data_IF_369137145819
#
_entry.id   IF_369137145819
#
_cell.length_a   1.000
_cell.length_b   1.000
_cell.length_c   1.000
_cell.angle_alpha   90.00
_cell.angle_beta   90.00
_cell.angle_gamma   90.00
#
_symmetry.space_group_name_H-M   'P 1'
#
loop_
_entity.id
_entity.type
_entity.pdbx_description
1 polymer ?
#
# COMPACT_ATOMS: atom_id res chain seq x y z
N UNK A 1 -35.70 -24.39 28.90
CA UNK A 1 -34.11 -24.02 28.20
C UNK A 1 -34.24 -23.09 27.22
N UNK A 2 -34.57 -21.51 27.59
CA UNK A 2 -34.26 -20.32 26.77
C UNK A 2 -33.82 -20.98 25.40
N UNK A 3 -33.94 -20.89 24.14
CA UNK A 3 -33.38 -21.25 22.98
C UNK A 3 -32.21 -20.34 22.57
N UNK A 4 -31.79 -20.06 21.53
CA UNK A 4 -30.58 -19.06 20.76
C UNK A 4 -31.66 -18.34 20.41
N UNK A 5 -31.44 -17.03 19.61
CA UNK A 5 -32.37 -16.19 19.25
C UNK A 5 -32.91 -16.31 17.62
N UNK A 6 -32.39 -17.71 16.89
CA UNK A 6 -32.35 -18.15 16.32
C UNK A 6 -33.45 -18.79 16.25
N UNK A 7 -33.42 -19.81 17.52
CA UNK A 7 -33.92 -20.86 18.05
C UNK A 7 -35.87 -20.63 17.85
N UNK A 8 -35.81 -19.52 18.39
CA UNK A 8 -37.17 -18.81 18.93
C UNK A 8 -37.66 -17.68 17.91
N UNK A 9 -36.63 -17.42 16.51
CA UNK A 9 -37.45 -16.87 15.49
C UNK A 9 -38.58 -17.24 14.79
N UNK A 10 -39.27 -16.42 14.82
CA UNK A 10 -40.73 -17.16 13.20
C UNK A 10 -39.76 -17.12 11.89
N UNK A 11 -40.56 -17.67 11.17
CA UNK A 11 -39.83 -17.59 9.95
C UNK A 11 -40.34 -16.52 9.21
N UNK A 12 -41.20 -15.64 9.32
CA UNK A 12 -41.29 -14.49 9.21
C UNK A 12 -40.47 -13.37 9.38
N UNK A 13 -40.22 -13.02 11.05
CA UNK A 13 -39.69 -12.43 11.53
C UNK A 13 -38.20 -12.37 11.26
N UNK A 14 -37.83 -14.53 10.77
CA UNK A 14 -36.08 -14.53 9.88
C UNK A 14 -36.20 -13.74 8.78
N UNK A 15 -37.34 -13.59 7.61
CA UNK A 15 -36.91 -13.40 6.30
C UNK A 15 -37.49 -11.79 6.38
N UNK A 16 -37.89 -11.60 7.36
CA UNK A 16 -37.61 -9.68 7.04
C UNK A 16 -36.61 -9.40 7.73
N UNK A 17 -35.82 -10.13 8.47
CA UNK A 17 -34.34 -9.43 8.73
C UNK A 17 -33.28 -9.81 7.69
N UNK A 18 -33.57 -11.08 6.80
CA UNK A 18 -32.73 -11.30 5.85
C UNK A 18 -33.10 -10.53 4.45
N UNK A 19 -34.09 -9.63 4.42
CA UNK A 19 -34.31 -9.17 3.42
C UNK A 19 -34.09 -7.56 4.06
N UNK A 20 -33.79 -7.49 4.97
CA UNK A 20 -33.35 -5.66 5.38
C UNK A 20 -31.67 -6.17 5.54
N UNK A 21 -30.77 -7.37 5.17
CA UNK A 21 -29.50 -7.37 5.27
C UNK A 21 -29.28 -7.48 3.64
N UNK A 22 -30.21 -7.72 2.68
CA UNK A 22 -30.43 -8.24 1.75
C UNK A 22 -30.07 -6.59 0.99
N UNK A 23 -31.20 -5.72 1.61
CA UNK A 23 -31.21 -4.35 0.99
C UNK A 23 -30.37 -3.65 1.16
N UNK A 24 -29.54 -3.63 2.37
CA UNK A 24 -28.41 -2.85 2.91
C UNK A 24 -27.22 -3.23 2.10
N UNK A 25 -26.82 -4.80 1.69
CA UNK A 25 -25.87 -4.73 0.67
C UNK A 25 -26.09 -4.46 -0.42
N UNK A 26 -27.27 -4.78 -1.10
CA UNK A 26 -27.53 -3.90 -2.64
C UNK A 26 -27.14 -2.48 -2.32
N UNK A 27 -27.42 -1.59 -0.99
CA UNK A 27 -27.28 -0.58 -0.96
C UNK A 27 -25.51 -0.04 -0.94
N UNK A 28 -24.43 -1.06 -0.08
CA UNK A 28 -23.73 -0.71 -0.31
C UNK A 28 -23.06 -1.18 -1.54
N UNK A 29 -23.44 -2.55 -2.42
CA UNK A 29 -23.03 -2.77 -3.67
C UNK A 29 -23.27 -0.65 -4.87
N UNK A 30 -24.53 -0.57 -4.56
CA UNK A 30 -24.70 0.86 -5.39
C UNK A 30 -23.72 1.93 -5.06
N UNK A 31 -23.52 1.68 -3.13
CA UNK A 31 -22.39 3.34 -3.58
C UNK A 31 -20.91 2.88 -3.77
N UNK A 32 -20.66 1.72 -3.60
CA UNK A 32 -19.63 1.27 -4.51
C UNK A 32 -19.07 1.41 -6.00
N UNK A 33 -20.78 1.08 -6.43
CA UNK A 33 -20.71 1.28 -8.17
C UNK A 33 -21.07 2.07 -8.52
N UNK A 34 -21.38 3.49 -8.31
CA UNK A 34 -21.81 4.76 -8.94
C UNK A 34 -21.25 5.81 -8.13
N UNK A 35 -20.98 5.84 -6.37
CA UNK A 35 -20.28 6.32 -6.22
C UNK A 35 -19.07 6.94 -6.05
N UNK A 36 -18.21 5.32 -5.65
CA UNK A 36 -16.98 5.30 -5.77
C UNK A 36 -16.27 5.48 -6.77
N UNK A 37 -15.08 6.60 -6.75
CA UNK A 37 -14.46 6.28 -7.97
C UNK A 37 -13.30 5.25 -7.94
N UNK A 38 -12.88 4.98 -9.01
CA UNK A 38 -11.55 3.82 -9.35
C UNK A 38 -10.55 3.95 -7.93
N UNK A 39 -10.18 2.77 -7.12
CA UNK A 39 -9.83 2.95 -5.93
C UNK A 39 -7.88 3.29 -6.13
N UNK A 40 -7.09 3.22 -7.15
CA UNK A 40 -6.20 3.74 -7.54
C UNK A 40 -6.02 4.51 -8.80
N UNK A 41 -5.09 5.29 -8.60
CA UNK A 41 -4.99 5.72 -10.55
C UNK A 41 -3.47 5.59 -10.64
N UNK A 42 -3.15 5.97 -11.76
CA UNK A 42 -1.90 5.47 -12.30
C UNK A 42 -1.35 6.58 -13.05
N UNK A 43 -0.19 7.21 -12.62
CA UNK A 43 0.43 8.11 -13.92
C UNK A 43 1.70 8.08 -14.26
N UNK A 44 2.42 7.37 -15.43
CA UNK A 44 3.35 7.52 -16.22
C UNK A 44 4.47 8.68 -16.15
N UNK A 45 5.50 8.86 -15.70
CA UNK A 45 6.11 10.55 -15.37
C UNK A 45 7.49 10.22 -15.97
N UNK A 46 8.23 10.65 -17.66
CA UNK A 46 9.11 10.83 -17.84
C UNK A 46 10.04 11.42 -17.14
N UNK A 47 11.38 11.22 -16.91
CA UNK A 47 12.41 11.71 -16.03
C UNK A 47 12.74 12.98 -17.14
N UNK A 48 13.24 14.17 -16.35
CA UNK A 48 14.18 15.54 -16.94
C UNK A 48 15.71 15.01 -16.76
N UNK A 49 16.08 15.07 -17.72
CA UNK A 49 17.67 14.90 -17.41
C UNK A 49 18.37 16.72 -17.07
N UNK A 50 18.67 16.40 -15.64
CA UNK A 50 19.31 17.68 -15.68
C UNK A 50 20.71 17.55 -15.44
N UNK A 51 21.72 19.00 -15.86
CA UNK A 51 22.64 18.97 -15.60
C UNK A 51 23.17 19.98 -14.09
N UNK A 52 23.95 19.09 -13.09
CA UNK A 52 24.55 19.29 -12.28
C UNK A 52 25.59 19.31 -11.52
N UNK A 53 25.93 21.23 -11.30
CA UNK A 53 27.14 21.84 -11.08
C UNK A 53 27.41 21.05 -9.72
N UNK A 54 27.87 20.08 -9.33
CA UNK A 54 28.54 19.06 -8.37
C UNK A 54 28.04 19.41 -6.84
N UNK A 55 27.04 20.29 -6.55
CA UNK A 55 26.50 20.50 -5.76
C UNK A 55 25.49 19.31 -5.09
N UNK A 56 25.39 18.61 -3.64
CA UNK A 56 24.57 17.54 -3.97
C UNK A 56 23.52 17.92 -2.43
N UNK A 57 23.58 19.43 -2.45
CA UNK A 57 22.74 19.47 -1.08
C UNK A 57 21.40 20.70 -2.41
N UNK A 58 21.71 20.83 -3.56
CA UNK A 58 20.77 21.41 -4.16
C UNK A 58 19.65 20.75 -5.03
N UNK A 59 18.58 21.45 -4.78
CA UNK A 59 17.55 21.07 -5.38
C UNK A 59 17.21 21.33 -6.96
N UNK A 60 17.10 20.25 -7.71
CA UNK A 60 17.02 20.68 -8.87
C UNK A 60 15.42 20.17 -9.31
N UNK A 61 14.74 20.70 -9.71
CA UNK A 61 13.19 21.01 -10.25
C UNK A 61 13.40 21.44 -11.82
N UNK A 62 12.37 21.12 -12.20
CA UNK A 62 11.31 20.98 -13.51
C UNK A 62 10.69 22.15 -13.64
N UNK A 63 9.69 22.75 -12.55
CA UNK A 63 9.08 23.46 -12.55
C UNK A 63 9.30 24.39 -11.62
N UNK A 64 9.53 25.58 -11.57
CA UNK A 64 9.82 27.54 -10.40
C UNK A 64 10.12 27.72 -11.30
N UNK A 65 10.68 28.89 -10.49
CA UNK A 65 11.25 30.45 -10.72
C UNK A 65 12.49 29.67 -11.20
N UNK A 66 13.44 28.49 -11.25
CA UNK A 66 14.90 28.81 -11.73
C UNK A 66 15.10 26.99 -12.11
N UNK A 67 14.13 26.76 -13.17
CA UNK A 67 14.43 25.36 -13.83
C UNK A 67 15.39 24.97 -13.95
N UNK A 68 15.71 23.92 -14.00
CA UNK A 68 16.97 23.11 -14.04
C UNK A 68 17.29 23.16 -16.09
N UNK A 69 18.34 22.94 -16.28
CA UNK A 69 18.70 23.09 -17.24
C UNK A 69 18.67 21.85 -18.19
N UNK A 70 17.44 21.49 -18.88
CA UNK A 70 17.73 20.15 -19.72
C UNK A 70 17.83 19.71 -20.87
N UNK A 71 19.06 18.50 -20.55
CA UNK A 71 19.81 18.18 -21.41
C UNK A 71 18.81 17.16 -22.66
N UNK A 72 19.19 17.33 -23.73
CA UNK A 72 18.38 16.66 -24.74
C UNK A 72 18.32 15.97 -25.63
N UNK A 73 20.42 16.80 -26.07
CA UNK A 73 21.09 16.00 -27.24
C UNK A 73 22.14 15.36 -26.54
N UNK A 74 22.39 14.39 -27.27
CA UNK A 74 23.40 13.01 -27.11
C UNK A 74 25.27 13.69 -26.73
N UNK A 75 25.19 15.16 -27.64
CA UNK A 75 26.36 16.21 -27.68
C UNK A 75 26.50 16.86 -26.18
N UNK A 76 25.44 16.77 -25.49
CA UNK A 76 25.64 17.78 -24.43
C UNK A 76 26.14 16.53 -23.56
N UNK A 77 25.34 15.32 -23.58
CA UNK A 77 25.71 14.02 -22.60
C UNK A 77 26.74 13.90 -22.56
N UNK A 78 27.30 13.44 -23.19
CA UNK A 78 29.29 13.40 -23.12
C UNK A 78 29.80 14.56 -22.14
N UNK A 79 29.54 15.54 -22.41
CA UNK A 79 30.50 17.03 -21.60
C UNK A 79 29.98 16.57 -20.13
N UNK A 80 28.78 15.54 -18.86
CA UNK A 80 28.57 15.80 -17.76
C UNK A 80 28.36 14.32 -17.32
N UNK A 81 29.13 13.44 -18.10
CA UNK A 81 29.17 11.83 -17.89
C UNK A 81 28.74 11.48 -16.43
N UNK A 82 29.51 12.68 -15.36
CA UNK A 82 29.18 12.06 -13.92
C UNK A 82 28.41 13.05 -13.25
N UNK A 83 27.57 13.91 -14.03
CA UNK A 83 26.84 15.11 -13.27
C UNK A 83 25.28 15.50 -13.98
N UNK A 84 24.82 14.24 -13.62
CA UNK A 84 23.35 13.99 -14.81
C UNK A 84 22.43 13.62 -13.78
N UNK A 85 21.47 14.39 -13.32
CA UNK A 85 20.09 14.08 -12.37
C UNK A 85 18.88 13.78 -13.55
N UNK A 86 18.56 12.52 -12.72
CA UNK A 86 16.87 12.53 -13.42
C UNK A 86 16.17 12.89 -12.33
N UNK A 87 15.31 14.12 -12.63
CA UNK A 87 14.32 14.44 -12.17
C UNK A 87 13.07 13.88 -12.12
N UNK A 88 12.19 13.97 -11.51
CA UNK A 88 10.90 13.99 -11.27
C UNK A 88 10.27 14.54 -10.23
N UNK A 89 9.46 15.51 -11.17
CA UNK A 89 8.19 16.24 -10.15
C UNK A 89 6.93 15.88 -10.06
N UNK A 90 6.56 15.74 -9.32
CA UNK A 90 5.40 14.75 -8.80
C UNK A 90 4.37 15.85 -7.90
N UNK A 91 2.93 16.06 -8.34
CA UNK A 91 2.12 14.94 -9.47
C UNK A 91 2.45 15.78 -11.06
N UNK A 92 2.14 15.38 -11.95
CA UNK A 92 2.18 15.87 -13.23
C UNK A 92 1.28 16.46 -13.65
N UNK A 93 1.59 17.57 -14.23
CA UNK A 93 0.14 18.72 -14.72
C UNK A 93 -0.61 17.67 -16.09
N UNK A 94 -1.83 18.51 -15.60
CA UNK A 94 -2.94 17.35 -16.51
C UNK A 94 -3.53 18.70 -17.37
N UNK A 95 -3.60 19.26 -18.94
CA UNK A 95 -4.16 19.94 -19.56
C UNK A 95 -3.83 21.37 -19.16
N UNK A 96 -2.99 21.71 -18.74
CA UNK A 96 -2.15 22.69 -18.52
C UNK A 96 -2.44 23.07 -16.75
N UNK A 97 -2.82 22.52 -16.64
CA UNK A 97 -3.32 23.01 -15.11
C UNK A 97 -2.09 21.68 -13.96
N UNK A 98 -1.31 22.51 -12.88
CA UNK A 98 -0.40 21.86 -11.56
C UNK A 98 -1.79 21.72 -10.99
N UNK A 99 -1.61 19.88 -10.57
CA UNK A 99 -2.54 19.40 -9.81
C UNK A 99 -1.41 19.17 -8.23
N UNK A 100 -2.26 19.11 -7.46
CA UNK A 100 -1.74 18.93 -6.08
C UNK A 100 -2.19 17.65 -5.66
N UNK A 101 -1.47 16.76 -5.19
CA UNK A 101 -1.81 16.08 -3.84
C UNK A 101 -2.66 16.40 -2.91
N UNK A 102 -3.53 15.94 -2.54
CA UNK A 102 -3.93 15.84 -1.45
C UNK A 102 -4.45 14.83 -0.24
N UNK A 103 -4.52 15.02 1.32
CA UNK A 103 -4.51 14.17 1.95
C UNK A 103 -5.49 12.93 2.21
N UNK A 104 -6.26 12.87 1.04
CA UNK A 104 -7.29 12.03 1.09
C UNK A 104 -6.63 10.69 0.45
N UNK A 105 -5.89 11.11 -0.36
CA UNK A 105 -4.74 9.69 -0.89
C UNK A 105 -3.87 9.46 0.26
N UNK A 106 -3.80 7.78 0.62
CA UNK A 106 -3.75 7.38 1.15
C UNK A 106 -1.66 6.98 1.20
N UNK A 107 -1.84 6.62 0.09
CA UNK A 107 -0.72 5.46 -0.57
C UNK A 107 0.15 6.11 -1.47
N UNK A 108 1.39 6.45 -1.72
CA UNK A 108 1.88 6.89 -3.02
C UNK A 108 2.74 5.77 -3.05
N UNK A 109 3.03 4.47 -4.40
CA UNK A 109 4.31 3.59 -4.97
C UNK A 109 4.78 4.16 -5.92
N UNK A 110 6.32 4.10 -6.15
CA UNK A 110 7.06 4.38 -7.08
C UNK A 110 7.28 3.32 -7.44
N UNK A 111 7.69 3.21 -9.02
CA UNK A 111 8.14 2.30 -9.81
C UNK A 111 8.82 2.82 -11.05
N UNK A 112 10.07 2.36 -10.87
CA UNK A 112 11.22 3.04 -12.04
C UNK A 112 10.97 1.92 -12.84
N UNK A 113 11.55 1.98 -14.55
CA UNK A 113 11.52 1.72 -15.41
C UNK A 113 12.48 2.28 -16.15
N UNK A 114 13.36 1.26 -16.51
CA UNK A 114 14.47 1.79 -17.31
C UNK A 114 15.12 1.81 -18.89
N UNK A 115 14.53 2.84 -19.84
CA UNK A 115 14.77 2.42 -21.25
C UNK A 115 16.36 2.81 -21.49
N UNK A 116 16.60 1.12 -22.13
CA UNK A 116 18.17 0.82 -22.32
C UNK A 116 18.62 0.63 -23.82
N UNK A 117 19.38 1.09 -24.62
CA UNK A 117 18.85 0.39 -25.89
C UNK A 117 20.45 -0.22 -26.09
N UNK A 118 20.53 -1.07 -27.24
CA UNK A 118 21.47 -2.11 -27.41
C UNK A 118 22.60 -0.83 -28.70
N UNK A 119 23.66 -1.12 -28.31
CA UNK A 119 24.71 -0.49 -28.79
C UNK A 119 25.95 -1.76 -29.36
N UNK A 120 26.38 -1.88 -30.65
CA UNK A 120 27.17 -3.02 -30.84
C UNK A 120 28.60 -2.65 -31.06
N UNK A 121 29.09 -0.99 -30.73
CA UNK A 121 30.17 -0.56 -30.72
C UNK A 121 30.94 -0.33 -28.96
N UNK A 122 30.17 -0.35 -28.38
CA UNK A 122 30.37 -0.44 -26.94
C UNK A 122 30.80 -1.91 -26.20
N UNK A 123 31.79 -2.53 -26.05
CA UNK A 123 31.94 -3.99 -25.36
C UNK A 123 31.58 -3.92 -24.51
N UNK A 124 30.42 -2.70 -23.80
CA UNK A 124 29.48 -3.19 -22.44
C UNK A 124 28.06 -3.44 -23.22
N UNK A 125 28.51 -4.36 -22.88
CA UNK A 125 27.30 -5.57 -23.47
C UNK A 125 26.78 -5.62 -22.06
N UNK A 126 25.33 -5.28 -21.60
CA UNK A 126 24.73 -5.22 -19.97
C UNK A 126 24.20 -7.02 -20.29
N UNK A 127 25.04 -7.27 -18.75
CA UNK A 127 24.95 -8.58 -18.61
C UNK A 127 23.37 -9.17 -18.12
N UNK A 128 22.55 -9.93 -18.58
CA UNK A 128 21.31 -10.16 -18.08
C UNK A 128 20.54 -9.94 -16.87
N UNK A 129 21.58 -9.89 -15.83
CA UNK A 129 21.36 -9.36 -14.50
C UNK A 129 22.86 -9.00 -13.99
N UNK A 130 22.03 -7.73 -13.64
CA UNK A 130 23.40 -6.52 -13.18
C UNK A 130 22.64 -6.02 -12.13
N UNK A 131 23.58 -5.38 -11.54
CA UNK A 131 23.05 -4.84 -10.03
C UNK A 131 23.13 -3.22 -10.31
N UNK A 132 21.79 -2.39 -10.62
CA UNK A 132 22.36 -0.52 -10.35
C UNK A 132 22.12 -0.23 -8.87
N UNK A 133 22.95 0.56 -8.99
CA UNK A 133 22.97 1.10 -7.63
C UNK A 133 22.85 2.74 -8.11
N UNK A 134 21.06 3.21 -7.32
CA UNK A 134 20.42 4.27 -7.40
C UNK A 134 20.70 4.90 -6.26
N UNK A 135 21.14 6.04 -6.22
CA UNK A 135 21.01 7.39 -5.44
C UNK A 135 19.81 8.19 -5.52
N UNK A 136 18.94 7.81 -4.20
CA UNK A 136 17.71 8.73 -4.57
C UNK A 136 17.90 9.83 -3.78
N UNK A 137 16.85 10.97 -3.63
CA UNK A 137 17.05 11.66 -3.00
C UNK A 137 15.20 12.50 -3.28
N UNK A 138 14.48 12.14 -2.08
CA UNK A 138 13.15 12.52 -1.90
C UNK A 138 12.68 13.88 -1.07
N UNK A 139 12.32 14.80 -2.31
CA UNK A 139 12.00 16.14 -1.11
C UNK A 139 10.13 16.36 -1.09
N UNK A 140 9.68 17.10 -0.37
CA UNK A 140 8.45 17.32 -0.75
C UNK A 140 8.33 19.08 -0.20
N UNK A 141 7.47 19.59 -0.87
CA UNK A 141 6.90 20.76 -0.22
C UNK A 141 5.60 20.73 -0.48
N UNK A 142 4.35 22.02 0.06
CA UNK A 142 3.24 22.04 0.82
C UNK A 142 3.18 23.34 -0.21
N UNK A 143 2.08 23.79 -0.97
CA UNK A 143 1.33 24.55 -1.46
C UNK A 143 1.46 26.03 -1.20
N UNK A 144 1.27 26.26 0.26
CA UNK A 144 2.24 27.97 0.87
C UNK A 144 3.61 27.77 1.45
N UNK A 145 4.65 26.93 0.81
CA UNK A 145 5.84 27.17 0.79
C UNK A 145 6.70 27.63 -0.80
N UNK A 146 7.64 28.78 -0.22
CA UNK A 146 8.37 29.34 -1.42
C UNK A 146 8.28 28.49 -2.64
N UNK A 147 8.22 28.45 -3.81
CA UNK A 147 8.40 27.46 -5.17
C UNK A 147 10.08 27.05 -4.88
N UNK A 148 10.75 27.34 -4.29
CA UNK A 148 12.95 26.62 -4.07
C UNK A 148 12.33 26.19 -2.96
N UNK A 149 11.69 26.07 -2.31
CA UNK A 149 11.91 25.23 -0.54
C UNK A 149 11.52 24.55 -0.49
N UNK A 150 12.55 23.30 -1.28
CA UNK A 150 11.90 21.93 -0.95
C UNK A 150 12.76 21.21 0.25
N UNK A 151 12.03 20.56 1.01
CA UNK A 151 12.55 20.02 2.17
C UNK A 151 12.34 18.48 1.76
N UNK A 152 14.04 17.90 2.26
CA UNK A 152 14.26 16.71 2.59
C UNK A 152 12.93 15.76 3.21
N UNK A 153 12.50 14.61 2.42
CA UNK A 153 11.52 13.90 3.06
C UNK A 153 12.73 12.64 3.33
N UNK A 154 13.45 12.09 2.68
CA UNK A 154 14.43 10.50 2.79
C UNK A 154 15.15 10.97 1.71
N UNK A 155 16.93 10.26 1.77
CA UNK A 155 17.86 9.92 0.73
C UNK A 155 18.20 8.67 1.51
N UNK A 156 18.38 7.98 0.16
CA UNK A 156 19.54 6.98 0.68
C UNK A 156 20.22 5.87 -0.90
N UNK A 157 20.77 5.39 -1.04
CA UNK A 157 21.84 4.71 -2.07
C UNK A 157 21.27 2.89 -2.02
N UNK A 158 20.65 2.87 -2.77
CA UNK A 158 19.58 1.70 -3.11
C UNK A 158 20.45 1.00 -4.12
N UNK A 159 20.68 -0.18 -3.57
CA UNK A 159 21.33 -1.38 -4.90
C UNK A 159 19.75 -1.94 -5.37
N UNK A 160 19.62 -2.20 -6.01
CA UNK A 160 18.48 -2.73 -6.89
C UNK A 160 18.83 -3.88 -8.21
N UNK A 161 18.48 -5.23 -8.44
CA UNK A 161 18.74 -6.24 -9.05
C UNK A 161 18.03 -5.51 -10.84
N UNK A 162 18.51 -5.85 -11.49
CA UNK A 162 17.95 -5.23 -13.16
C UNK A 162 18.58 -6.37 -14.35
N UNK A 163 16.71 -6.92 -14.03
CA UNK A 163 16.92 -8.09 -15.30
C UNK A 163 16.57 -7.69 -16.12
N UNK A 164 17.39 -8.01 -17.67
CA UNK A 164 16.87 -7.40 -18.98
C UNK A 164 17.50 -8.18 -20.05
N UNK A 165 16.53 -8.16 -20.45
CA UNK A 165 16.85 -9.24 -21.84
C UNK A 165 16.67 -8.50 -23.81
N UNK A 166 17.42 -8.83 -24.51
CA UNK A 166 17.27 -8.56 -25.80
C UNK A 166 16.61 -9.55 -26.61
N UNK A 167 15.68 -9.41 -27.10
CA UNK A 167 15.58 -10.84 -28.55
C UNK A 167 16.33 -10.57 -29.50
N UNK A 168 16.58 -9.58 -30.44
CA UNK A 168 17.06 -9.09 -31.49
C UNK A 168 18.07 -8.04 -30.80
N UNK A 169 19.40 -8.35 -31.10
CA UNK A 169 20.69 -7.20 -31.02
C UNK A 169 21.19 -6.72 -32.23
N UNK A 170 20.16 -5.76 -32.30
CA UNK A 170 20.28 -4.91 -33.48
C UNK A 170 20.37 -3.29 -32.62
N UNK A 171 21.78 -2.57 -33.03
CA UNK A 171 21.91 -1.37 -32.90
C UNK A 171 20.49 -0.35 -32.24
N UNK A 172 20.46 0.45 -31.86
CA UNK A 172 18.90 1.30 -31.46
C UNK A 172 18.20 0.61 -30.49
N UNK A 173 18.23 -0.78 -30.24
CA UNK A 173 16.73 -1.74 -29.90
C UNK A 173 17.04 -1.66 -28.62
N UNK A 174 15.82 -1.33 -27.94
CA UNK A 174 15.83 -1.25 -26.66
C UNK A 174 15.92 -2.94 -25.71
N UNK A 175 16.71 -3.29 -25.28
CA UNK A 175 16.57 -4.51 -23.78
C UNK A 175 14.96 -3.67 -23.20
N UNK A 176 14.56 -5.32 -22.91
CA UNK A 176 13.39 -5.39 -21.81
C UNK A 176 13.83 -5.59 -20.44
N UNK A 177 13.72 -4.27 -20.25
CA UNK A 177 13.63 -4.61 -18.66
C UNK A 177 12.79 -4.83 -17.92
N UNK A 178 13.19 -5.64 -16.54
CA UNK A 178 12.17 -5.41 -15.26
C UNK A 178 12.26 -4.49 -14.51
N UNK A 179 11.03 -4.10 -13.95
CA UNK A 179 10.53 -3.00 -13.22
C UNK A 179 11.28 -2.95 -11.57
N UNK A 180 11.68 -2.20 -11.39
CA UNK A 180 12.42 -1.76 -9.79
C UNK A 180 11.19 -1.13 -8.91
N UNK A 181 10.77 -1.40 -7.77
CA UNK A 181 10.11 -1.21 -7.46
C UNK A 181 11.07 -0.21 -6.04
N UNK A 182 10.99 1.34 -6.15
CA UNK A 182 11.82 2.11 -5.80
C UNK A 182 11.20 2.52 -4.25
N UNK A 183 10.14 3.31 -4.35
CA UNK A 183 9.42 3.90 -3.00
C UNK A 183 8.16 3.23 -2.71
N UNK A 184 7.63 3.15 -1.45
CA UNK A 184 6.32 3.18 -1.06
C UNK A 184 6.16 3.85 0.33
N UNK A 185 5.37 5.01 0.23
CA UNK A 185 5.01 5.96 1.23
C UNK A 185 3.46 5.57 1.75
N UNK A 186 3.18 5.22 3.28
CA UNK A 186 1.96 4.56 3.43
C UNK A 186 1.55 5.57 4.47
N UNK A 187 1.12 6.93 3.56
CA UNK A 187 0.76 8.10 3.66
C UNK A 187 1.12 9.22 3.03
N UNK A 188 0.16 9.75 2.33
CA UNK A 188 0.68 11.22 0.99
C UNK A 188 0.62 12.45 1.88
N UNK A 189 1.10 12.77 3.22
CA UNK A 189 0.57 14.38 3.58
C UNK A 189 1.05 15.31 3.06
N UNK A 190 2.06 15.80 1.92
CA UNK A 190 2.35 16.76 1.18
C UNK A 190 1.84 16.92 0.02
N UNK A 191 1.87 18.10 -1.00
CA UNK A 191 1.41 18.22 -2.11
C UNK A 191 1.76 18.60 -3.27
N UNK A 192 3.58 18.15 -2.91
CA UNK A 192 3.93 17.71 -3.98
C UNK A 192 5.31 17.74 -3.58
N UNK A 193 6.03 16.41 -4.70
CA UNK A 193 7.14 16.09 -4.31
C UNK A 193 8.03 16.07 -5.50
N UNK A 194 9.57 15.57 -4.81
CA UNK A 194 10.40 15.70 -5.49
C UNK A 194 11.40 14.53 -5.47
N UNK A 195 11.53 13.80 -6.53
CA UNK A 195 12.54 12.85 -6.91
C UNK A 195 13.53 13.14 -7.74
N UNK A 196 14.69 13.46 -6.93
CA UNK A 196 15.92 13.63 -7.64
C UNK A 196 17.10 11.95 -7.80
N UNK A 197 17.13 11.62 -8.92
CA UNK A 197 17.85 10.07 -8.76
C UNK A 197 19.09 10.31 -9.86
N UNK A 198 20.28 10.10 -9.06
CA UNK A 198 21.58 9.88 -9.68
C UNK A 198 22.43 8.64 -9.76
N UNK A 199 22.95 8.16 -10.63
CA UNK A 199 23.50 7.08 -11.11
C UNK A 199 25.17 7.01 -10.67
N UNK A 200 25.47 6.97 -9.04
CA UNK A 200 27.16 7.40 -9.23
C UNK A 200 27.67 5.68 -9.75
N UNK A 201 28.80 6.31 -10.61
CA UNK A 201 29.36 5.44 -11.49
C UNK A 201 30.72 5.43 -10.71
N UNK A 202 31.53 4.15 -10.74
CA UNK A 202 32.79 3.84 -9.68
C UNK A 202 33.61 2.62 -9.87
N UNK A 203 34.54 3.19 -11.36
CA UNK A 203 35.44 1.95 -11.52
C UNK A 203 36.07 0.94 -10.84
N UNK A 204 36.49 1.81 -9.75
CA UNK A 204 37.37 0.87 -8.80
C UNK A 204 36.52 0.23 -8.22
N UNK A 205 35.21 0.31 -7.32
CA UNK A 205 34.37 -0.48 -7.06
C UNK A 205 33.40 -1.30 -7.75
N UNK A 206 33.89 -1.48 -9.36
CA UNK A 206 32.79 -1.87 -10.08
C UNK A 206 31.19 -1.29 -9.98
N UNK A 207 30.76 0.21 -9.55
CA UNK A 207 29.27 0.31 -9.39
C UNK A 207 28.65 0.68 -10.68
N UNK A 208 27.83 0.39 -11.07
CA UNK A 208 27.23 1.27 -12.46
C UNK A 208 28.09 1.22 -13.69
N UNK A 209 29.18 0.30 -13.83
CA UNK A 209 30.08 -0.20 -14.67
C UNK A 209 28.91 -1.19 -15.77
N UNK A 210 29.17 -0.85 -17.24
CA UNK A 210 28.52 -1.99 -18.08
C UNK A 210 26.96 -2.29 -18.16
N UNK A 211 26.41 -0.80 -17.65
CA UNK A 211 24.93 -0.76 -17.86
C UNK A 211 24.17 -0.52 -18.88
N UNK A 212 24.92 -0.74 -20.20
CA UNK A 212 24.65 -0.44 -21.15
C UNK A 212 24.04 1.39 -21.46
N UNK A 213 23.97 1.56 -22.64
CA UNK A 213 23.37 3.20 -22.72
C UNK A 213 21.95 3.20 -22.47
N UNK A 214 21.88 3.74 -20.84
CA UNK A 214 20.39 4.46 -20.32
C UNK A 214 20.04 5.29 -21.46
N UNK A 215 19.23 5.56 -21.45
CA UNK A 215 18.37 6.34 -22.55
C UNK A 215 17.97 7.57 -21.57
N UNK A 216 16.48 6.76 -21.09
CA UNK A 216 15.56 7.21 -20.49
C UNK A 216 14.94 6.89 -19.18
N UNK A 217 14.06 7.28 -18.27
CA UNK A 217 13.99 6.58 -16.95
C UNK A 217 12.51 7.13 -17.04
N UNK A 218 11.44 5.84 -16.86
CA UNK A 218 9.98 5.98 -16.53
C UNK A 218 9.38 5.81 -14.85
N UNK A 219 9.15 6.51 -14.34
CA UNK A 219 8.43 6.61 -12.94
C UNK A 219 6.92 6.21 -12.90
N UNK A 220 6.35 5.28 -12.67
CA UNK A 220 4.79 4.62 -12.36
C UNK A 220 4.61 5.19 -10.92
N UNK A 221 3.53 5.66 -11.12
CA UNK A 221 3.36 6.25 -9.81
C UNK A 221 1.74 5.79 -9.42
N UNK A 222 2.02 4.80 -8.52
CA UNK A 222 -0.07 4.29 -8.00
C UNK A 222 -0.26 5.05 -6.79
N UNK A 223 -1.33 5.96 -6.93
CA UNK A 223 -1.67 6.53 -5.95
C UNK A 223 -3.44 5.98 -5.83
N UNK A 224 -3.87 5.63 -4.28
CA UNK A 224 -5.13 5.78 -4.14
C UNK A 224 -5.91 7.01 -3.96
N UNK A 225 -7.22 6.63 -4.75
CA UNK A 225 -7.84 8.16 -4.90
C UNK A 225 -8.39 8.66 -3.80
N UNK A 226 -8.10 10.03 -3.70
CA UNK A 226 -9.11 10.33 -2.70
C UNK A 226 -10.47 10.13 -2.72
N UNK A 227 -10.99 10.38 -3.68
CA UNK A 227 -12.83 10.10 -3.66
C UNK A 227 -12.41 8.65 -3.59
N UNK A 228 -12.30 7.65 -3.37
CA UNK A 228 -12.18 6.48 -3.43
C UNK A 228 -12.15 6.55 -1.81
N UNK A 229 -10.95 6.61 -1.05
CA UNK A 229 -11.06 6.71 0.69
C UNK A 229 -12.25 7.83 1.21
N UNK A 230 -12.59 8.74 0.50
CA UNK A 230 -13.80 9.28 1.16
C UNK A 230 -14.98 8.43 1.18
N UNK A 231 -15.47 7.89 0.20
CA UNK A 231 -16.56 7.19 0.35
C UNK A 231 -16.08 6.18 1.31
N UNK A 232 -14.94 5.19 1.28
CA UNK A 232 -14.60 4.03 2.71
C UNK A 232 -14.21 4.39 3.81
N UNK A 233 -13.84 5.71 3.61
CA UNK A 233 -14.34 6.33 5.73
C UNK A 233 -14.77 6.06 5.60
N UNK A 234 -16.30 6.79 5.47
CA UNK A 234 -17.43 7.30 5.65
C UNK A 234 -18.25 6.09 6.04
N UNK A 235 -17.96 5.33 5.01
CA UNK A 235 -18.81 3.77 5.33
C UNK A 235 -18.27 3.40 6.40
N UNK A 236 -17.06 2.70 7.00
CA UNK A 236 -16.74 2.85 8.35
C UNK A 236 -17.23 3.78 9.68
N UNK A 237 -17.08 4.65 9.21
CA UNK A 237 -17.79 5.72 10.17
C UNK A 237 -19.30 5.28 10.38
N UNK A 238 -20.10 5.09 9.05
CA UNK A 238 -21.20 4.87 9.74
C UNK A 238 -21.54 3.15 10.10
N UNK A 239 -20.61 2.06 9.86
CA UNK A 239 -20.70 0.68 10.18
C UNK A 239 -20.64 0.81 11.79
N UNK A 240 -19.32 1.39 11.98
CA UNK A 240 -18.46 1.20 13.66
C UNK A 240 -19.23 1.22 14.74
N UNK A 241 -20.28 2.51 14.96
CA UNK A 241 -21.28 2.44 15.75
C UNK A 241 -22.40 1.50 15.67
N UNK A 242 -22.76 1.00 14.61
CA UNK A 242 -23.64 -0.16 14.21
C UNK A 242 -22.96 -1.48 14.70
N UNK A 243 -21.91 -1.84 14.51
CA UNK A 243 -21.38 -2.84 14.99
C UNK A 243 -20.85 -3.07 16.59
N UNK A 244 -20.06 -1.97 17.01
CA UNK A 244 -20.34 -1.81 18.47
C UNK A 244 -21.48 -1.99 19.28
N UNK A 245 -22.72 -1.38 19.01
CA UNK A 245 -23.46 -1.53 19.78
C UNK A 245 -24.63 -3.18 19.36
N UNK A 246 -24.21 -3.45 18.53
CA UNK A 246 -24.52 -4.99 18.29
C UNK A 246 -23.41 -5.65 19.33
N UNK A 247 -22.42 -4.99 19.37
CA UNK A 247 -21.09 -6.34 20.02
C UNK A 247 -21.74 -5.82 21.42
N UNK A 248 -21.86 -5.02 22.01
CA UNK A 248 -22.38 -4.14 23.32
C UNK A 248 -23.53 -5.24 23.78
N UNK A 249 -24.61 -5.01 22.90
CA UNK A 249 -25.74 -5.74 23.04
C UNK A 249 -25.71 -7.28 23.21
N UNK A 250 -24.98 -7.88 22.42
CA UNK A 250 -24.64 -8.94 22.19
C UNK A 250 -23.42 -9.75 23.47
N UNK A 251 -22.83 -8.88 23.86
CA UNK A 251 -21.74 -9.21 24.81
C UNK A 251 -23.15 -9.23 26.51
N UNK A 252 -23.59 -8.15 26.28
CA UNK A 252 -24.35 -7.97 27.62
C UNK A 252 -25.55 -9.03 27.74
N UNK A 253 -26.15 -9.23 26.75
CA UNK A 253 -26.79 -10.61 26.85
C UNK A 253 -26.67 -11.94 27.06
N UNK A 254 -25.48 -12.40 26.78
CA UNK A 254 -24.94 -13.37 27.14
C UNK A 254 -24.65 -13.05 28.84
N UNK A 255 -23.96 -12.16 28.86
CA UNK A 255 -23.51 -12.12 30.94
C UNK A 255 -24.93 -12.00 31.76
N UNK A 256 -26.14 -11.83 31.24
CA UNK A 256 -27.33 -11.56 31.67
C UNK A 256 -28.30 -12.86 31.65
N UNK A 257 -27.43 -14.02 31.33
CA UNK A 257 -27.56 -15.43 31.10
C UNK A 257 -26.91 -16.27 32.50
N UNK A 258 -27.35 -17.17 33.78
CA UNK A 258 -26.31 -17.39 34.51
C UNK A 258 -25.66 -18.47 34.51
N UNK A 259 -25.39 -18.57 33.13
CA UNK A 259 -24.20 -20.14 32.95
C UNK A 259 -23.34 -19.33 32.00
N UNK A 260 -21.90 -20.23 32.47
CA UNK A 260 -20.75 -20.05 31.78
C UNK A 260 -20.79 -19.75 30.01
N UNK A 261 -20.31 -18.72 29.77
CA UNK A 261 -20.81 -18.65 27.96
C UNK A 261 -19.67 -20.29 27.81
N UNK A 262 -20.74 -20.54 26.21
CA UNK A 262 -20.12 -21.20 25.29
C UNK A 262 -19.24 -20.94 24.72
N UNK A 263 -18.40 -22.01 24.02
CA UNK A 263 -17.26 -21.65 23.33
C UNK A 263 -17.56 -20.93 22.04
N UNK A 264 -18.70 -21.23 21.36
CA UNK A 264 -19.15 -20.91 20.04
C UNK A 264 -19.70 -19.10 20.42
N UNK A 265 -19.93 -18.66 21.85
CA UNK A 265 -20.67 -17.59 21.93
C UNK A 265 -19.50 -16.62 22.25
N UNK A 266 -18.17 -17.48 22.85
CA UNK A 266 -17.13 -16.69 23.21
C UNK A 266 -16.14 -16.36 21.52
N UNK A 267 -16.50 -17.27 20.94
CA UNK A 267 -15.88 -17.03 19.30
C UNK A 267 -16.50 -15.95 18.94
N UNK A 268 -17.84 -15.80 18.78
CA UNK A 268 -18.59 -14.94 18.03
C UNK A 268 -18.21 -13.07 18.45
N UNK A 269 -17.77 -13.41 19.94
CA UNK A 269 -17.08 -12.37 20.51
C UNK A 269 -16.03 -11.94 20.04
N UNK A 270 -15.02 -12.62 20.24
CA UNK A 270 -13.68 -12.52 19.50
C UNK A 270 -13.80 -11.94 18.26
N UNK A 271 -14.97 -12.28 17.01
CA UNK A 271 -14.82 -11.84 15.41
C UNK A 271 -15.32 -10.98 15.45
N UNK A 272 -16.45 -10.22 15.99
CA UNK A 272 -16.95 -9.43 16.29
C UNK A 272 -16.34 -8.45 16.85
N UNK A 273 -15.18 -8.69 17.67
CA UNK A 273 -14.21 -7.40 18.31
C UNK A 273 -13.57 -7.33 17.40
N UNK A 274 -12.89 -8.48 16.83
CA UNK A 274 -11.96 -8.31 15.44
C UNK A 274 -12.36 -7.16 14.62
N UNK A 275 -13.44 -7.70 13.81
CA UNK A 275 -14.30 -7.17 13.25
C UNK A 275 -14.55 -5.81 13.75
N UNK A 276 -14.70 -5.17 14.76
CA UNK A 276 -14.62 -3.95 15.44
C UNK A 276 -13.33 -3.45 15.17
N UNK A 277 -12.34 -3.72 15.47
CA UNK A 277 -11.55 -3.40 15.48
C UNK A 277 -10.60 -3.27 13.92
N UNK A 278 -11.03 -4.20 13.00
CA UNK A 278 -10.49 -3.68 11.50
C UNK A 278 -11.70 -2.58 10.78
N UNK A 279 -12.98 -1.79 11.13
CA UNK A 279 -14.04 -1.00 11.39
C UNK A 279 -13.63 0.42 11.63
N UNK A 280 -12.85 0.76 12.83
CA UNK A 280 -12.01 1.71 13.21
C UNK A 280 -11.65 2.94 12.46
N UNK A 281 -12.24 3.73 12.26
CA UNK A 281 -11.84 4.88 11.00
C UNK A 281 -10.69 5.57 11.61
N UNK A 282 -9.41 4.93 11.83
CA UNK A 282 -8.21 5.64 12.11
C UNK A 282 -7.66 6.20 10.85
N UNK A 283 -8.01 6.38 10.09
CA UNK A 283 -7.90 6.67 8.58
C UNK A 283 -7.80 8.35 8.42
N UNK A 284 -8.44 8.70 9.75
CA UNK A 284 -9.21 10.30 9.81
C UNK A 284 -8.00 10.84 10.52
N UNK A 285 -6.99 10.21 11.16
CA UNK A 285 -5.71 10.64 11.84
C UNK A 285 -4.67 10.91 10.38
N UNK A 286 -4.50 10.68 9.53
CA UNK A 286 -3.93 10.87 8.68
C UNK A 286 -4.00 11.96 8.15
N UNK A 287 -5.35 12.78 8.14
CA UNK A 287 -5.53 13.98 7.84
C UNK A 287 -5.69 14.88 7.85
N UNK A 288 -4.68 15.05 9.64
CA UNK A 288 -3.78 15.60 10.37
C UNK A 288 -2.42 15.33 10.78
N UNK A 289 -1.89 14.50 10.66
CA UNK A 289 -0.98 13.78 11.38
C UNK A 289 -0.26 12.76 10.19
N UNK A 290 0.92 13.07 9.58
CA UNK A 290 1.48 12.28 8.95
C UNK A 290 2.01 10.74 9.54
N UNK A 291 1.25 9.78 9.36
CA UNK A 291 1.76 8.17 9.92
C UNK A 291 1.97 7.34 8.88
N UNK A 292 3.21 7.09 8.55
CA UNK A 292 3.87 6.26 7.75
C UNK A 292 3.67 4.74 8.05
N UNK A 293 3.16 4.78 9.17
CA UNK A 293 2.74 3.15 9.19
C UNK A 293 1.37 2.63 9.38
N UNK A 294 0.99 3.45 8.73
CA UNK A 294 -0.48 3.02 8.86
C UNK A 294 -0.76 2.05 7.80
N UNK A 295 -0.26 1.82 7.13
CA UNK A 295 -0.60 0.91 5.49
C UNK A 295 -0.02 -0.94 6.64
N UNK A 296 0.60 -0.96 7.39
CA UNK A 296 1.68 -1.85 8.35
C UNK A 296 0.30 -2.36 8.90
N UNK A 297 -0.04 -1.49 9.96
CA UNK A 297 -0.73 -1.74 10.55
C UNK A 297 -2.32 -1.98 10.25
N UNK A 298 -2.85 -1.74 9.28
CA UNK A 298 -4.01 -2.35 8.16
C UNK A 298 -3.79 -3.52 7.98
N UNK A 299 -2.98 -3.81 7.63
CA UNK A 299 -2.78 -5.74 7.33
C UNK A 299 -2.54 -6.13 8.36
N UNK A 300 -2.45 -5.50 9.73
CA UNK A 300 -2.37 -6.20 10.65
C UNK A 300 -3.70 -6.69 11.26
N UNK A 301 -4.25 -5.64 11.31
CA UNK A 301 -5.96 -5.61 11.32
C UNK A 301 -6.26 -6.53 11.02
N UNK A 302 -6.37 -6.71 9.09
CA UNK A 302 -6.83 -7.46 8.56
C UNK A 302 -6.26 -9.25 8.76
N UNK A 303 -5.35 -9.12 8.79
CA UNK A 303 -4.34 -10.58 9.51
C UNK A 303 -5.56 -11.42 10.78
N UNK A 304 -5.39 -10.20 11.39
CA UNK A 304 -6.07 -10.63 13.05
C UNK A 304 -7.45 -10.89 12.63
N UNK A 305 -8.28 -10.12 11.77
CA UNK A 305 -9.82 -10.63 11.67
C UNK A 305 -9.62 -12.20 10.73
N UNK A 306 -8.89 -12.10 9.67
CA UNK A 306 -9.37 -13.21 8.74
C UNK A 306 -8.66 -14.44 9.63
N UNK A 307 -7.65 -14.17 10.35
CA UNK A 307 -7.02 -15.53 11.48
C UNK A 307 -8.70 -15.61 12.48
N UNK A 308 -8.94 -15.16 12.81
CA UNK A 308 -10.22 -15.17 13.60
C UNK A 308 -11.25 -15.74 13.52
N UNK A 309 -12.01 -15.10 12.05
CA UNK A 309 -13.16 -15.92 11.30
C UNK A 309 -12.63 -17.42 10.93
N UNK A 310 -11.59 -17.66 10.44
CA UNK A 310 -10.91 -19.30 9.92
C UNK A 310 -11.26 -19.94 11.56
N UNK A 311 -10.63 -19.35 12.60
CA UNK A 311 -10.93 -19.85 14.21
C UNK A 311 -12.58 -20.23 14.24
N UNK A 312 -13.33 -19.53 13.88
CA UNK A 312 -14.39 -19.62 14.00
C UNK A 312 -15.23 -20.36 13.38
N UNK A 313 -14.56 -20.43 11.99
CA UNK A 313 -15.44 -21.24 11.06
C UNK A 313 -14.94 -22.76 11.46
N UNK A 314 -14.18 -23.05 11.89
CA UNK A 314 -13.42 -24.60 12.01
C UNK A 314 -13.97 -24.57 13.21
N UNK A 315 -13.94 -24.19 14.04
CA UNK A 315 -15.09 -24.35 15.76
C UNK A 315 -16.44 -24.74 15.47
N UNK A 316 -17.06 -23.94 14.34
CA UNK A 316 -18.28 -23.62 14.08
C UNK A 316 -18.74 -25.36 13.51
N UNK A 317 -18.41 -25.84 12.44
CA UNK A 317 -18.11 -26.60 11.89
C UNK A 317 -17.62 -28.17 12.50
N UNK A 318 -16.63 -27.96 13.48
CA UNK A 318 -16.53 -29.21 14.77
C UNK A 318 -17.74 -29.37 15.38
N UNK A 319 -18.30 -28.64 16.11
CA UNK A 319 -19.40 -28.04 17.02
C UNK A 319 -20.66 -29.03 16.56
N UNK A 320 -20.98 -28.30 15.48
CA UNK A 320 -22.25 -29.16 14.33
C UNK A 320 -22.13 -30.50 13.99
N UNK A 321 -20.80 -30.95 13.69
CA UNK A 321 -20.50 -32.48 12.89
C UNK A 321 -20.11 -33.13 14.46
N UNK A 322 -19.95 -32.87 15.69
CA UNK A 322 -20.18 -33.47 16.30
C UNK A 322 -21.68 -34.03 16.76
N UNK A 323 -22.14 -33.72 17.10
CA UNK A 323 -23.62 -33.59 17.42
C UNK A 323 -24.30 -34.99 16.81
N UNK A 324 -23.76 -35.20 15.49
CA UNK A 324 -24.26 -36.40 14.72
C UNK A 324 -23.43 -37.49 15.15
N UNK A 325 -22.22 -37.30 15.95
CA UNK A 325 -21.72 -38.55 16.40
C UNK A 325 -21.13 -38.55 17.87
N UNK A 326 -22.71 -39.01 18.93
CA UNK A 326 -22.51 -39.13 20.02
C UNK A 326 -21.49 -40.14 20.40
N UNK A 327 -20.82 -39.53 21.16
CA UNK A 327 -19.61 -40.85 22.06
C UNK A 327 -17.93 -41.14 21.19
N UNK A 328 -17.35 -39.91 21.81
CA UNK A 328 -15.84 -40.19 22.06
C UNK A 328 -15.45 -38.82 21.78
N UNK A 329 -14.50 -38.48 23.48
CA UNK A 329 -14.03 -37.34 23.17
C UNK A 329 -12.62 -37.26 22.71
N UNK A 330 -12.77 -35.74 21.30
CA UNK A 330 -11.71 -35.37 21.09
C UNK A 330 -11.33 -34.56 21.47
N UNK A 331 -10.12 -35.02 21.98
CA UNK A 331 -8.95 -33.97 22.97
C UNK A 331 -8.06 -32.98 22.02
N UNK A 332 -7.96 -33.17 20.86
CA UNK A 332 -7.28 -32.07 20.28
C UNK A 332 -7.57 -30.62 19.59
N UNK A 333 -9.29 -30.58 19.97
CA UNK A 333 -9.23 -29.02 19.37
C UNK A 333 -9.37 -28.06 20.95
N UNK A 334 -9.45 -28.53 22.16
CA UNK A 334 -8.96 -27.71 23.00
C UNK A 334 -6.92 -27.53 22.56
N UNK A 335 -6.37 -27.89 22.17
CA UNK A 335 -5.24 -27.86 21.75
C UNK A 335 -5.19 -27.05 20.38
N UNK A 336 -6.18 -27.38 19.55
CA UNK A 336 -5.84 -26.19 18.33
C UNK A 336 -6.11 -24.72 18.93
N UNK A 337 -7.43 -24.70 19.67
CA UNK A 337 -7.81 -23.80 20.34
C UNK A 337 -6.48 -23.03 21.76
N UNK A 338 -6.02 -23.96 22.47
CA UNK A 338 -4.86 -23.66 23.01
C UNK A 338 -3.45 -23.13 21.32
N UNK A 339 -3.39 -23.41 20.82
CA UNK A 339 -3.00 -22.93 19.67
C UNK A 339 -3.25 -21.84 19.23
N UNK A 340 -3.89 -22.06 18.60
CA UNK A 340 -4.32 -20.81 18.15
C UNK A 340 -4.55 -19.53 18.75
N UNK A 341 -4.92 -19.44 20.20
CA UNK A 341 -4.83 -18.72 21.18
C UNK A 341 -3.08 -18.02 21.44
N UNK A 342 -2.74 -19.58 21.80
CA UNK A 342 -1.35 -18.99 22.44
C UNK A 342 -0.20 -18.45 20.74
N UNK A 343 -0.51 -18.89 19.38
CA UNK A 343 -0.21 -18.03 18.00
C UNK A 343 -0.40 -16.68 18.51
N UNK A 344 -2.18 -16.45 18.56
CA UNK A 344 -2.57 -14.83 19.07
C UNK A 344 -1.93 -14.17 19.99
N UNK A 345 -1.39 -15.01 21.18
CA UNK A 345 -0.33 -14.23 22.22
C UNK A 345 0.67 -13.84 21.96
N UNK A 346 1.20 -15.04 21.46
CA UNK A 346 2.81 -14.92 20.35
C UNK A 346 2.67 -13.59 19.54
N UNK A 347 2.55 -13.78 18.95
CA UNK A 347 1.97 -12.90 17.77
C UNK A 347 1.71 -11.68 17.92
N UNK A 348 0.75 -11.31 19.05
CA UNK A 348 0.61 -9.90 19.61
C UNK A 348 1.67 -9.58 21.17
N UNK A 349 2.35 -10.27 21.91
CA UNK A 349 3.46 -9.57 22.74
C UNK A 349 4.85 -10.36 21.94
N UNK A 350 5.14 -10.81 20.99
CA UNK A 350 6.44 -10.83 20.61
C UNK A 350 6.77 -9.72 19.69
N UNK A 351 6.92 -8.53 19.64
CA UNK A 351 8.03 -7.69 19.22
C UNK A 351 7.64 -6.28 19.92
N UNK A 352 8.05 -6.41 21.09
CA UNK A 352 8.77 -6.13 21.72
C UNK A 352 9.81 -5.93 22.55
N UNK A 353 11.23 -6.56 21.89
CA UNK A 353 12.24 -6.41 22.12
C UNK A 353 13.14 -5.89 20.70
#
# INVERSE_FOLDING_TARGET
>A
MSGTVIENLSGKKLSALVICFLLCQITCFLVGGFIAPQPAGIDSVLATKCASAGNDSDWLYIRGKNPCRSIESMDELLQYEHEIVFVFQIPTPRGGMILDYSRWQQMLIGILHLDVYYHSVNENQMEPKTVITLYSKLGYKNRNDDDDNWKLYASSVEQRNLECEISVKKDGYPYNCSVIPLFELGSLHHDFYLLNIRLPVDHKRKINVGLGHIADMWLFIINQTGGFTKVWVSLKCFFFPIIIGALVWFYQRIHKLKRKPLLLESMLILVSSTLTLLNMPLEILTLYFELPFMLFFTDIRQGIFYASLLSFWLVFSGEHLMVRKSKEPFTPLLEISKLCSHWLYRTIFFRSL
#
